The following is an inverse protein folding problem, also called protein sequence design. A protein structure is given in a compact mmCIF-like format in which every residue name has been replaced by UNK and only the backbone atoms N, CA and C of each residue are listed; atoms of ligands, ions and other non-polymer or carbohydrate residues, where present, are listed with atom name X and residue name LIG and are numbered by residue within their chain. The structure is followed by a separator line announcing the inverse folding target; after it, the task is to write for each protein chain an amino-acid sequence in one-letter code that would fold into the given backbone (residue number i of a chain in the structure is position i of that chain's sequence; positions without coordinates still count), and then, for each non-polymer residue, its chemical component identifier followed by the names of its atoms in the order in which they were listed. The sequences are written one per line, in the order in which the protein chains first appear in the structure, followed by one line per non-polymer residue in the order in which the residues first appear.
data_IF_288787289740
#
_entry.id   IF_288787289740
#
_cell.length_a   1.000
_cell.length_b   1.000
_cell.length_c   1.000
_cell.angle_alpha   90.00
_cell.angle_beta   90.00
_cell.angle_gamma   90.00
#
_symmetry.space_group_name_H-M   'P 1'
#
loop_
_entity.id
_entity.type
_entity.pdbx_description
1 polymer ?
#
# COMPACT_ATOMS: atom_id res chain seq x y z
N UNK A 1 33.85 -2.58 -27.97
CA UNK A 1 32.50 -3.29 -28.63
C UNK A 1 32.32 -4.14 -27.64
N UNK A 2 30.83 -4.21 -26.65
CA UNK A 2 30.47 -4.91 -25.71
C UNK A 2 30.80 -6.47 -25.91
N UNK A 3 30.57 -7.50 -24.51
CA UNK A 3 29.72 -7.30 -23.76
C UNK A 3 30.27 -8.41 -22.69
N UNK A 4 29.47 -8.12 -21.40
CA UNK A 4 29.32 -8.90 -20.21
C UNK A 4 30.39 -10.33 -19.61
N UNK A 5 30.25 -9.76 -18.09
CA UNK A 5 30.26 -10.52 -17.49
C UNK A 5 30.44 -10.59 -16.33
N UNK A 6 29.40 -10.62 -15.31
CA UNK A 6 29.24 -10.27 -13.52
C UNK A 6 30.19 -10.98 -12.55
N UNK A 7 30.64 -10.60 -11.92
CA UNK A 7 31.93 -11.22 -11.26
C UNK A 7 30.97 -12.05 -10.01
N UNK A 8 31.12 -13.44 -10.22
CA UNK A 8 30.15 -14.21 -9.40
C UNK A 8 31.45 -14.89 -7.85
N UNK A 9 32.53 -14.49 -8.02
CA UNK A 9 33.05 -15.08 -6.78
C UNK A 9 33.29 -14.00 -5.89
N UNK A 10 32.30 -13.92 -4.84
CA UNK A 10 32.59 -13.14 -3.49
C UNK A 10 31.31 -13.82 -2.57
N UNK A 11 31.09 -15.01 -2.77
CA UNK A 11 30.00 -15.29 -1.87
C UNK A 11 30.23 -16.99 -1.15
N UNK A 12 31.57 -17.98 -1.34
CA UNK A 12 31.75 -19.12 -1.30
C UNK A 12 32.61 -19.20 0.07
N UNK A 13 32.69 -18.34 1.14
CA UNK A 13 33.39 -18.33 2.44
C UNK A 13 32.85 -18.04 3.83
N UNK A 14 31.69 -17.71 3.36
CA UNK A 14 30.86 -17.86 4.73
C UNK A 14 30.51 -18.76 5.24
N UNK A 15 30.91 -20.19 5.90
CA UNK A 15 30.64 -21.12 6.30
C UNK A 15 30.89 -21.55 7.21
N UNK A 16 30.07 -20.60 8.75
CA UNK A 16 30.52 -20.55 10.12
C UNK A 16 29.51 -21.86 10.81
N UNK A 17 29.56 -22.88 10.77
CA UNK A 17 29.23 -24.52 11.25
C UNK A 17 28.92 -23.66 12.66
N UNK A 18 29.03 -22.90 13.49
CA UNK A 18 28.15 -22.26 14.74
C UNK A 18 26.78 -21.86 14.72
N UNK A 19 26.48 -21.02 13.42
CA UNK A 19 25.39 -19.96 13.51
C UNK A 19 23.68 -20.86 13.29
N UNK A 20 23.88 -22.33 12.72
CA UNK A 20 22.05 -22.74 12.91
C UNK A 20 21.52 -22.77 13.91
N UNK A 21 22.17 -22.69 15.56
CA UNK A 21 21.52 -22.35 16.63
C UNK A 21 20.67 -21.58 17.24
N UNK A 22 21.34 -20.12 16.92
CA UNK A 22 21.08 -18.84 17.30
C UNK A 22 20.02 -18.30 16.88
N UNK A 23 19.39 -18.58 15.69
CA UNK A 23 18.29 -18.59 14.42
C UNK A 23 17.15 -18.76 14.70
N UNK A 24 16.97 -20.15 15.67
CA UNK A 24 15.60 -20.62 16.24
C UNK A 24 15.40 -20.19 17.69
N UNK A 25 15.75 -19.28 18.55
CA UNK A 25 15.57 -18.77 19.78
C UNK A 25 14.97 -17.57 19.32
N UNK A 26 15.39 -16.99 17.96
CA UNK A 26 14.63 -15.67 17.94
C UNK A 26 13.45 -15.67 16.75
N UNK A 27 12.06 -16.26 18.23
CA UNK A 27 10.93 -16.58 17.07
C UNK A 27 10.53 -16.53 18.37
N UNK A 28 10.19 -15.99 19.58
CA UNK A 28 9.54 -15.35 20.52
C UNK A 28 9.70 -14.08 21.43
N UNK A 29 9.76 -13.30 20.33
CA UNK A 29 9.44 -11.64 21.12
C UNK A 29 9.16 -10.77 19.82
N UNK A 30 8.16 -11.64 19.04
CA UNK A 30 7.07 -10.79 17.89
C UNK A 30 5.81 -9.66 19.05
N UNK A 31 6.51 -9.15 19.76
CA UNK A 31 5.41 -8.16 19.74
C UNK A 31 5.23 -7.49 18.24
N UNK A 32 4.78 -8.14 17.89
CA UNK A 32 3.89 -7.66 16.64
C UNK A 32 3.15 -6.55 16.52
N UNK A 33 3.95 -5.73 16.09
CA UNK A 33 3.77 -4.12 16.04
C UNK A 33 2.55 -4.31 14.26
N UNK A 34 0.90 -4.57 15.08
CA UNK A 34 -0.02 -4.57 14.16
C UNK A 34 0.03 -3.02 13.07
N UNK A 35 0.74 -3.43 12.07
CA UNK A 35 0.90 -2.31 10.95
C UNK A 35 -0.64 -2.29 10.71
N UNK A 36 -1.04 -0.72 11.20
CA UNK A 36 -2.35 -0.25 10.57
C UNK A 36 -1.70 0.33 8.99
N UNK A 37 -2.28 -0.39 7.96
CA UNK A 37 -2.38 0.37 6.81
C UNK A 37 -3.60 1.03 6.41
N UNK A 38 -3.00 2.26 5.55
CA UNK A 38 -4.58 2.67 4.77
C UNK A 38 -4.22 2.83 3.25
N UNK A 39 -5.33 2.45 2.87
CA UNK A 39 -5.19 2.86 1.54
C UNK A 39 -5.70 4.34 1.21
N UNK A 40 -5.29 5.64 -0.27
CA UNK A 40 -5.78 6.49 -0.31
C UNK A 40 -5.72 6.50 -1.91
N UNK A 41 -7.41 6.91 -2.65
CA UNK A 41 -7.72 7.00 -3.40
C UNK A 41 -8.03 8.19 -3.51
N UNK A 42 -7.16 9.03 -4.45
CA UNK A 42 -7.86 9.90 -5.21
C UNK A 42 -8.77 10.09 -6.15
N UNK A 43 -9.86 10.61 -6.49
CA UNK A 43 -10.51 10.07 -7.35
C UNK A 43 -11.37 11.88 -8.18
N UNK A 44 -12.01 12.15 -9.52
CA UNK A 44 -12.13 12.71 -9.93
C UNK A 44 -13.63 12.62 -10.87
N UNK A 45 -14.57 12.30 -11.28
CA UNK A 45 -15.73 11.98 -12.01
C UNK A 45 -15.40 10.36 -12.19
N UNK A 46 -14.81 9.61 -11.18
CA UNK A 46 -14.73 7.92 -11.92
C UNK A 46 -16.10 7.40 -11.22
N UNK A 47 -16.95 7.42 -10.74
CA UNK A 47 -18.57 6.78 -10.69
C UNK A 47 -18.18 5.09 -11.61
N UNK A 48 -17.26 5.31 -12.51
CA UNK A 48 -17.73 3.76 -13.38
C UNK A 48 -16.99 2.68 -12.92
N UNK A 49 -16.08 3.41 -11.82
CA UNK A 49 -14.72 2.50 -11.41
C UNK A 49 -15.00 2.34 -9.85
N UNK A 50 -15.05 3.60 -9.46
CA UNK A 50 -14.57 3.65 -8.01
C UNK A 50 -15.43 2.57 -6.57
N UNK A 51 -16.52 1.62 -7.61
CA UNK A 51 -16.84 0.97 -6.18
C UNK A 51 -15.66 -0.30 -6.66
N UNK A 52 -15.51 -0.76 -7.81
CA UNK A 52 -14.66 -1.78 -7.80
C UNK A 52 -13.34 -1.90 -7.56
N UNK A 53 -12.95 -0.47 -7.36
CA UNK A 53 -11.12 -0.06 -6.75
C UNK A 53 -11.27 -0.50 -5.17
N UNK A 54 -12.47 -0.24 -4.47
CA UNK A 54 -12.50 0.09 -3.12
C UNK A 54 -12.59 -1.18 -3.04
N UNK A 55 -13.62 -2.31 -3.71
CA UNK A 55 -14.20 -4.16 -3.36
C UNK A 55 -12.54 -4.53 -3.40
N UNK A 56 -12.09 -4.50 -4.14
CA UNK A 56 -10.69 -4.97 -4.79
C UNK A 56 -9.54 -4.99 -3.75
N UNK A 57 -9.55 -3.38 -3.31
CA UNK A 57 -8.58 -3.64 -2.11
C UNK A 57 -9.28 -3.75 -0.71
N UNK A 58 -10.62 -4.31 -0.29
CA UNK A 58 -11.21 -4.84 0.89
C UNK A 58 -10.67 -6.18 1.05
N UNK A 59 -10.98 -6.87 -0.17
CA UNK A 59 -10.30 -8.05 -0.63
C UNK A 59 -9.06 -8.53 -0.37
N UNK A 60 -8.02 -7.69 -1.14
CA UNK A 60 -6.90 -8.14 -0.84
C UNK A 60 -6.23 -7.31 0.11
N UNK A 61 -6.50 -6.64 0.97
CA UNK A 61 -6.29 -5.89 1.93
C UNK A 61 -7.48 -5.67 3.29
N UNK A 62 -7.82 -6.37 3.80
CA UNK A 62 -8.58 -6.59 4.72
C UNK A 62 -8.72 -5.85 5.98
N UNK A 63 -6.98 -5.36 6.39
CA UNK A 63 -6.92 -4.96 7.57
C UNK A 63 -7.10 -3.11 6.91
N UNK A 64 -6.97 -2.88 6.26
CA UNK A 64 -6.59 -1.49 5.34
C UNK A 64 -7.57 -0.77 5.97
N UNK A 65 -7.42 0.30 6.17
CA UNK A 65 -8.70 1.66 6.29
C UNK A 65 -8.33 2.21 4.63
N UNK A 66 -9.80 1.86 3.76
CA UNK A 66 -9.70 2.82 2.65
C UNK A 66 -10.19 3.83 2.63
N UNK A 67 -9.55 5.12 2.22
CA UNK A 67 -9.75 6.37 2.28
C UNK A 67 -10.08 7.27 0.88
N UNK A 68 -11.29 7.85 0.46
CA UNK A 68 -11.00 8.10 -0.90
C UNK A 68 -11.16 9.56 -0.87
N UNK A 69 -10.28 10.50 -1.37
CA UNK A 69 -10.07 11.53 -1.64
C UNK A 69 -11.11 12.47 -2.65
N UNK A 70 -12.07 12.72 -2.63
CA UNK A 70 -12.59 13.36 -4.00
C UNK A 70 -12.48 15.01 -4.21
N UNK A 71 -11.51 14.83 -5.57
CA UNK A 71 -11.76 16.21 -5.82
C UNK A 71 -12.64 17.32 -6.53
N UNK A 72 -13.84 17.05 -5.67
CA UNK A 72 -15.32 18.06 -6.47
C UNK A 72 -15.44 17.46 -7.80
N UNK A 73 -15.66 15.73 -7.65
CA UNK A 73 -16.51 15.37 -8.79
C UNK A 73 -18.05 15.75 -8.82
N UNK A 74 -18.58 15.71 -10.06
CA UNK A 74 -19.80 16.36 -10.39
C UNK A 74 -20.85 15.39 -10.50
N UNK A 75 -20.20 13.89 -10.52
CA UNK A 75 -20.99 12.68 -10.77
C UNK A 75 -21.51 12.05 -9.06
N UNK A 76 -21.49 10.55 -9.78
CA UNK A 76 -22.00 10.03 -8.48
C UNK A 76 -20.52 9.11 -7.93
N UNK A 77 -19.36 9.59 -7.73
CA UNK A 77 -17.78 8.90 -7.35
C UNK A 77 -18.32 9.06 -5.67
N UNK A 78 -18.54 10.26 -5.34
CA UNK A 78 -18.26 9.99 -3.88
C UNK A 78 -19.86 8.84 -3.10
N UNK A 79 -21.17 8.79 -3.80
CA UNK A 79 -22.07 8.00 -3.33
C UNK A 79 -21.06 6.72 -3.72
N UNK A 80 -21.23 6.67 -4.55
CA UNK A 80 -20.37 4.84 -4.57
C UNK A 80 -19.61 4.59 -4.15
N UNK A 81 -18.66 5.36 -3.39
CA UNK A 81 -17.03 4.95 -2.54
C UNK A 81 -17.76 5.10 -1.53
N UNK A 82 -18.88 5.72 -0.92
CA UNK A 82 -19.25 5.30 0.47
C UNK A 82 -19.98 4.07 0.82
N UNK A 83 -20.69 3.91 -0.23
CA UNK A 83 -21.41 2.55 -0.56
C UNK A 83 -20.66 1.18 -0.68
N UNK A 84 -19.43 1.40 -1.49
CA UNK A 84 -18.33 0.90 -1.15
C UNK A 84 -17.88 0.69 -0.11
N UNK A 85 -18.13 1.36 1.03
CA UNK A 85 -17.65 1.13 2.74
C UNK A 85 -16.01 1.71 2.59
N UNK A 86 -15.47 2.70 1.48
CA UNK A 86 -14.58 3.76 1.46
C UNK A 86 -15.07 5.07 3.10
N UNK A 87 -14.02 5.51 3.39
CA UNK A 87 -14.25 7.02 4.34
C UNK A 87 -13.69 8.14 3.09
N UNK A 88 -15.10 8.98 2.29
CA UNK A 88 -14.62 9.80 1.82
C UNK A 88 -14.32 11.16 2.32
N UNK A 89 -13.32 11.82 1.58
CA UNK A 89 -13.25 13.07 1.88
C UNK A 89 -13.11 13.91 0.94
N UNK A 90 -14.08 15.40 1.08
CA UNK A 90 -13.89 16.15 -0.08
C UNK A 90 -12.44 16.85 -0.02
N UNK A 91 -11.93 17.33 -1.32
CA UNK A 91 -11.08 18.21 -1.49
C UNK A 91 -11.41 19.35 -2.07
N UNK A 92 -11.31 20.28 -1.13
CA UNK A 92 -11.94 21.43 -2.03
C UNK A 92 -10.56 22.54 -2.53
N UNK A 93 -9.74 21.70 -2.60
CA UNK A 93 -8.00 22.87 -2.87
C UNK A 93 -8.00 22.34 -4.63
N UNK A 94 -7.95 22.75 -5.25
CA UNK A 94 -7.47 22.39 -6.86
C UNK A 94 -6.04 22.45 -6.92
N UNK A 95 -5.25 20.84 -7.63
CA UNK A 95 -4.24 20.56 -7.89
C UNK A 95 -3.40 19.86 -6.92
N UNK A 96 -2.86 18.31 -7.25
CA UNK A 96 -2.09 17.45 -6.82
C UNK A 96 -1.21 18.11 -5.21
N UNK A 97 -0.83 19.45 -5.44
CA UNK A 97 0.14 19.98 -4.54
C UNK A 97 -0.43 19.91 -3.25
N UNK A 98 -1.81 19.66 -2.89
CA UNK A 98 -2.18 20.27 -1.46
C UNK A 98 -2.95 18.84 -1.04
N UNK A 99 -2.66 17.75 -1.74
CA UNK A 99 -3.28 16.59 -1.13
C UNK A 99 -1.91 15.70 -0.39
N UNK A 100 -1.01 15.93 -0.74
CA UNK A 100 0.44 15.74 0.15
C UNK A 100 1.12 16.05 1.20
N UNK A 101 0.48 17.30 1.94
CA UNK A 101 0.37 18.46 3.06
C UNK A 101 0.24 17.97 4.28
N UNK A 102 -0.52 17.42 4.56
CA UNK A 102 -1.48 17.02 5.88
C UNK A 102 -1.46 15.25 6.07
#
# INVERSE_FOLDING_TARGET
MLSAQSNTNKISSYKNKNTRRQYKSIRQSSQLFSFRLAVIIPCFNEEASIQKVVTDFQAELPTATIYVFDNNSTDKTAEKARDAGAFVRQVNLPGKGNVIRR
#
